data_IF_368494621810
#
_entry.id   IF_368494621810
#
_cell.length_a   1.000
_cell.length_b   1.000
_cell.length_c   1.000
_cell.angle_alpha   90.00
_cell.angle_beta   90.00
_cell.angle_gamma   90.00
#
_symmetry.space_group_name_H-M   'P 1'
#
loop_
_entity.id
_entity.type
_entity.pdbx_description
1 polymer ?
#
# COMPACT_ATOMS: atom_id res chain seq x y z
N UNK A 1 -5.47 -9.93 -27.21
CA UNK A 1 -5.80 -8.40 -26.21
C UNK A 1 -5.34 -9.14 -24.52
N UNK A 2 -4.63 -8.43 -24.19
CA UNK A 2 -4.22 -8.27 -22.97
C UNK A 2 -5.15 -7.56 -21.83
N UNK A 3 -5.95 -8.41 -21.14
CA UNK A 3 -7.06 -7.78 -20.50
C UNK A 3 -6.73 -6.99 -19.56
N UNK A 4 -7.90 -6.07 -19.21
CA UNK A 4 -7.41 -4.56 -17.76
C UNK A 4 -7.30 -5.43 -16.94
N UNK A 5 -6.46 -5.80 -15.70
CA UNK A 5 -5.71 -6.08 -14.91
C UNK A 5 -6.15 -5.10 -13.68
N UNK A 6 -7.24 -5.02 -13.04
CA UNK A 6 -7.44 -3.96 -12.23
C UNK A 6 -7.93 -4.65 -10.58
N UNK A 7 -7.02 -5.92 -10.40
CA UNK A 7 -6.77 -6.78 -9.21
C UNK A 7 -5.51 -6.49 -8.27
N UNK A 8 -4.44 -5.72 -9.26
CA UNK A 8 -3.04 -5.53 -8.50
C UNK A 8 -2.70 -4.30 -7.94
N UNK A 9 -3.56 -3.18 -8.07
CA UNK A 9 -3.21 -2.14 -7.60
C UNK A 9 -2.19 -0.95 -7.95
N UNK A 10 -1.95 -1.77 -9.26
CA UNK A 10 -0.72 -0.92 -10.05
C UNK A 10 -1.09 0.62 -10.02
N UNK A 11 0.50 1.25 -10.02
CA UNK A 11 0.76 2.80 -10.39
C UNK A 11 0.79 2.89 -12.08
N UNK A 12 0.47 4.07 -12.42
CA UNK A 12 0.76 4.55 -13.60
C UNK A 12 2.24 3.62 -14.53
N UNK A 13 1.79 3.95 -15.53
CA UNK A 13 2.75 3.31 -16.33
C UNK A 13 3.99 4.32 -16.88
N UNK A 14 4.87 3.86 -16.08
CA UNK A 14 6.30 4.74 -16.24
C UNK A 14 6.41 5.54 -17.67
N UNK A 15 7.43 6.41 -17.65
CA UNK A 15 7.78 7.13 -19.25
C UNK A 15 8.79 5.98 -19.98
N UNK A 16 8.95 5.80 -21.43
CA UNK A 16 9.89 5.00 -22.02
C UNK A 16 11.11 5.57 -21.78
N UNK A 17 11.40 6.93 -20.90
CA UNK A 17 13.18 7.45 -20.89
C UNK A 17 13.64 7.02 -19.59
N UNK A 18 12.10 6.27 -18.90
CA UNK A 18 13.43 5.56 -17.50
C UNK A 18 13.62 4.28 -18.10
N UNK A 19 12.93 3.69 -19.49
CA UNK A 19 13.77 2.24 -20.04
C UNK A 19 14.79 3.02 -20.29
N UNK A 20 15.34 3.85 -21.24
CA UNK A 20 16.08 4.53 -21.48
C UNK A 20 17.41 5.08 -20.50
N UNK A 21 17.37 5.09 -19.59
CA UNK A 21 17.75 4.46 -18.04
C UNK A 21 18.40 3.99 -18.24
N UNK A 22 18.23 2.52 -18.31
CA UNK A 22 18.37 1.01 -18.11
C UNK A 22 19.60 1.10 -19.06
N UNK A 23 19.75 1.58 -19.96
CA UNK A 23 20.55 0.88 -21.58
C UNK A 23 21.42 1.59 -21.35
N UNK A 24 21.61 2.46 -20.44
CA UNK A 24 23.00 3.31 -19.80
C UNK A 24 23.99 2.79 -18.85
N UNK A 25 22.99 1.64 -17.81
CA UNK A 25 23.86 1.48 -17.27
C UNK A 25 25.62 0.72 -17.26
N UNK A 26 26.53 1.19 -16.20
CA UNK A 26 27.40 0.13 -16.24
C UNK A 26 27.29 -0.72 -16.52
N UNK A 27 27.95 -1.62 -16.81
CA UNK A 27 27.83 -3.36 -16.78
C UNK A 27 28.82 -3.65 -15.30
N UNK A 28 30.03 -2.54 -15.03
CA UNK A 28 30.34 -3.19 -13.61
C UNK A 28 28.93 -3.20 -12.64
N UNK A 29 28.20 -2.42 -12.64
CA UNK A 29 27.00 -2.18 -11.35
C UNK A 29 26.50 -3.72 -11.45
N UNK A 30 26.55 -4.73 -12.88
CA UNK A 30 25.78 -6.04 -12.42
C UNK A 30 26.85 -6.87 -11.89
N UNK A 31 28.12 -6.61 -11.87
CA UNK A 31 28.85 -7.35 -11.29
C UNK A 31 29.48 -7.43 -9.82
N UNK A 32 29.16 -5.54 -9.16
CA UNK A 32 29.22 -5.80 -7.75
C UNK A 32 27.64 -5.80 -7.02
N UNK A 33 28.25 -5.91 -5.62
CA UNK A 33 26.86 -6.17 -5.44
C UNK A 33 26.28 -5.05 -5.11
N UNK A 34 25.08 -4.67 -4.84
CA UNK A 34 24.08 -3.29 -5.25
C UNK A 34 24.71 -2.33 -3.71
N UNK A 35 24.73 -1.00 -3.43
CA UNK A 35 24.82 -0.16 -2.81
C UNK A 35 23.22 0.34 -2.85
N UNK A 36 22.36 0.94 -1.54
CA UNK A 36 21.20 1.33 -1.37
C UNK A 36 21.68 2.49 -1.25
N UNK A 37 22.91 3.49 -0.69
CA UNK A 37 23.15 4.66 -0.14
C UNK A 37 22.53 6.27 -0.49
N UNK A 38 22.83 5.74 -2.46
CA UNK A 38 22.71 6.75 -2.99
C UNK A 38 21.03 6.63 -2.92
N UNK A 39 20.39 6.03 -2.61
CA UNK A 39 18.90 6.15 -2.79
C UNK A 39 18.50 6.42 -1.21
N UNK A 40 18.69 6.05 -0.43
CA UNK A 40 18.92 6.44 1.00
C UNK A 40 19.04 8.02 1.39
N UNK A 41 19.75 8.49 0.84
CA UNK A 41 20.75 9.84 0.84
C UNK A 41 18.90 10.91 0.04
N UNK A 42 18.80 10.40 -0.87
CA UNK A 42 17.74 11.31 -1.82
C UNK A 42 16.20 11.23 -1.30
N UNK A 43 15.94 9.88 -0.53
CA UNK A 43 14.86 9.89 -0.09
C UNK A 43 15.13 10.60 1.67
N UNK A 44 16.16 10.38 2.29
CA UNK A 44 16.50 11.71 3.64
C UNK A 44 16.09 12.75 3.06
N UNK A 45 17.00 13.41 2.20
CA UNK A 45 16.51 15.03 1.32
C UNK A 45 15.52 15.30 1.16
N UNK A 46 14.82 14.26 0.35
CA UNK A 46 13.03 14.42 0.27
C UNK A 46 12.21 14.56 1.54
N UNK A 47 12.35 14.02 2.77
CA UNK A 47 11.74 14.26 3.69
C UNK A 47 12.34 15.20 4.79
N UNK A 48 13.63 15.59 4.34
CA UNK A 48 14.10 16.79 5.48
C UNK A 48 14.97 15.97 6.59
N UNK A 49 15.51 14.45 6.29
CA UNK A 49 16.21 13.68 7.76
C UNK A 49 17.58 13.20 7.23
N UNK A 50 18.18 12.52 8.37
CA UNK A 50 19.33 12.28 7.95
C UNK A 50 19.42 11.13 7.50
N UNK A 51 20.19 11.04 6.73
CA UNK A 51 20.16 9.34 5.84
C UNK A 51 20.09 7.84 6.56
N UNK A 52 20.33 8.06 7.94
CA UNK A 52 20.66 7.30 8.96
C UNK A 52 19.01 6.86 9.77
N UNK A 53 18.23 7.62 9.39
CA UNK A 53 16.59 7.78 9.16
C UNK A 53 16.05 6.93 8.00
N UNK A 54 16.67 6.21 7.14
CA UNK A 54 16.44 5.94 6.22
C UNK A 54 16.81 4.59 5.84
N UNK A 55 16.08 3.75 5.24
CA UNK A 55 16.53 2.15 4.93
C UNK A 55 15.72 2.10 3.77
N UNK A 56 16.34 1.73 2.60
CA UNK A 56 15.83 0.97 1.27
C UNK A 56 15.72 -0.43 2.08
N UNK A 57 14.33 -0.82 0.86
CA UNK A 57 13.97 -2.37 1.04
C UNK A 57 13.49 -2.72 -0.13
N UNK A 58 13.14 -4.29 -0.39
CA UNK A 58 12.80 -5.05 -1.48
C UNK A 58 11.32 -4.78 -1.70
N UNK A 59 10.78 -3.57 -1.83
CA UNK A 59 9.15 -3.31 -1.42
C UNK A 59 8.61 -3.18 -0.24
N UNK A 60 7.74 -2.90 -0.14
CA UNK A 60 6.84 -2.85 1.46
C UNK A 60 6.55 -4.55 2.45
N UNK A 61 6.92 -5.33 1.59
CA UNK A 61 7.03 -6.30 1.75
C UNK A 61 7.87 -6.84 2.82
N UNK A 62 9.19 -6.76 2.08
CA UNK A 62 10.38 -6.45 2.91
C UNK A 62 10.73 -5.37 4.22
N UNK A 63 10.48 -4.57 3.69
CA UNK A 63 9.79 -3.37 5.21
C UNK A 63 9.27 -4.04 6.38
N UNK A 64 8.04 -4.65 5.77
CA UNK A 64 7.33 -5.54 6.98
C UNK A 64 7.46 -6.16 7.62
N UNK A 65 8.16 -7.61 6.92
CA UNK A 65 8.94 -8.60 7.23
C UNK A 65 10.27 -8.17 8.36
N UNK A 66 10.80 -7.29 8.19
CA UNK A 66 11.82 -6.71 8.93
C UNK A 66 11.44 -6.10 9.88
N UNK A 67 10.50 -5.19 9.99
CA UNK A 67 10.03 -4.79 11.33
C UNK A 67 9.28 -6.10 12.18
N UNK A 68 8.60 -6.76 11.53
CA UNK A 68 8.11 -8.13 12.26
C UNK A 68 8.85 -9.39 12.76
N UNK A 69 10.46 -9.30 12.40
CA UNK A 69 11.44 -9.91 12.98
C UNK A 69 12.32 -9.33 13.79
N UNK A 70 12.28 -7.82 13.86
CA UNK A 70 13.04 -7.28 14.22
C UNK A 70 12.15 -7.03 15.85
N UNK A 71 10.65 -7.12 16.13
CA UNK A 71 9.77 -6.52 17.25
C UNK A 71 8.95 -7.81 17.85
N UNK A 72 9.39 -9.42 17.25
CA UNK A 72 7.67 -10.39 16.97
C UNK A 72 8.83 -11.33 17.38
N UNK A 73 8.19 -12.37 18.02
CA UNK A 73 8.50 -13.54 18.57
C UNK A 73 7.64 -14.24 19.44
N UNK A 74 7.77 -15.95 19.60
CA UNK A 74 6.89 -16.27 20.50
C UNK A 74 6.63 -15.67 22.04
N UNK A 75 5.27 -15.71 22.25
CA UNK A 75 4.90 -14.76 23.07
C UNK A 75 4.68 -13.00 23.15
N UNK A 76 5.50 -12.75 21.78
CA UNK A 76 5.05 -11.38 21.49
C UNK A 76 3.98 -11.42 20.53
N UNK A 77 2.87 -9.92 20.07
CA UNK A 77 2.00 -9.75 19.67
C UNK A 77 1.81 -8.52 18.45
N UNK A 78 1.02 -9.13 17.77
CA UNK A 78 0.63 -7.43 16.76
C UNK A 78 -0.62 -6.90 16.67
N UNK A 79 -0.82 -6.01 17.36
CA UNK A 79 -2.40 -5.57 17.13
C UNK A 79 -2.56 -4.73 16.07
N UNK A 80 -3.48 -5.77 15.11
CA UNK A 80 -3.94 -5.29 13.56
C UNK A 80 -5.66 -5.02 13.11
N UNK A 81 -5.43 -4.04 12.84
CA UNK A 81 -7.04 -3.45 12.62
C UNK A 81 -7.24 -4.53 10.98
N UNK A 82 -8.28 -4.75 11.14
CA UNK A 82 -8.39 -5.75 10.05
C UNK A 82 -10.16 -5.45 9.23
N UNK A 83 -10.37 -5.90 8.10
CA UNK A 83 -9.79 -6.51 6.99
C UNK A 83 -8.56 -5.23 6.90
N UNK A 84 -7.64 -5.66 5.95
CA UNK A 84 -6.09 -5.07 6.42
C UNK A 84 -5.40 -5.80 4.95
N UNK A 85 -4.02 -5.82 4.62
CA UNK A 85 -3.38 -6.21 3.74
C UNK A 85 -2.66 -7.73 4.57
N UNK A 86 -3.65 -8.65 3.12
CA UNK A 86 -3.01 -9.81 4.28
C UNK A 86 -1.42 -9.93 4.94
N UNK A 87 -0.35 -9.54 4.07
CA UNK A 87 1.27 -10.31 4.57
C UNK A 87 1.36 -9.48 5.49
N UNK A 88 0.71 -8.15 6.41
CA UNK A 88 0.82 -8.20 7.76
C UNK A 88 0.78 -9.33 8.69
N UNK A 89 -0.33 -9.98 8.58
CA UNK A 89 -0.65 -10.96 9.14
C UNK A 89 0.53 -11.97 8.94
N UNK A 90 0.57 -12.56 7.69
CA UNK A 90 1.68 -13.61 7.26
C UNK A 90 3.00 -13.46 7.78
N UNK A 91 3.93 -12.18 7.93
CA UNK A 91 4.73 -12.10 8.55
C UNK A 91 4.61 -12.01 10.13
N UNK A 92 3.73 -11.29 10.31
CA UNK A 92 3.47 -11.70 11.92
C UNK A 92 3.66 -13.38 12.18
N UNK A 93 3.05 -14.45 11.98
CA UNK A 93 3.39 -15.60 12.33
C UNK A 93 4.60 -16.12 11.90
N UNK A 94 5.42 -15.89 10.75
CA UNK A 94 6.01 -16.25 10.36
C UNK A 94 7.74 -15.68 11.13
N UNK A 95 7.37 -14.76 12.09
CA UNK A 95 8.18 -14.13 13.09
C UNK A 95 7.76 -14.59 14.20
N UNK A 96 6.93 -15.59 14.32
CA UNK A 96 6.25 -16.26 15.35
C UNK A 96 5.75 -15.59 16.49
N UNK A 97 5.06 -14.45 16.06
CA UNK A 97 4.21 -13.52 16.85
C UNK A 97 2.96 -14.08 16.65
N UNK A 98 1.98 -13.83 17.76
CA UNK A 98 0.16 -13.83 17.72
C UNK A 98 -0.29 -12.69 16.84
N UNK A 99 -1.14 -12.66 16.44
CA UNK A 99 -2.14 -11.40 15.66
C UNK A 99 -3.16 -11.20 16.81
N UNK A 100 -3.45 -10.22 17.34
CA UNK A 100 -4.41 -9.67 17.68
C UNK A 100 -5.16 -8.56 16.81
N UNK A 101 -6.71 -8.81 16.33
CA UNK A 101 -7.53 -8.68 14.81
C UNK A 101 -8.30 -7.22 15.72
N UNK A 102 -8.41 -6.52 15.28
CA UNK A 102 -9.18 -5.44 15.48
C UNK A 102 -10.21 -5.20 14.54
N UNK A 103 -11.77 -5.41 14.81
CA UNK A 103 -12.76 -5.39 13.77
C UNK A 103 -12.76 -3.77 13.29
N UNK A 104 -12.53 -3.35 11.70
CA UNK A 104 -12.24 -1.69 11.26
C UNK A 104 -13.10 -2.22 9.68
N UNK A 105 -13.83 -2.61 9.88
CA UNK A 105 -14.65 -2.82 8.11
C UNK A 105 -15.10 -1.19 7.71
N UNK A 106 -16.09 -0.20 8.65
CA UNK A 106 -16.44 0.86 7.89
C UNK A 106 -16.22 2.10 9.43
N UNK A 107 -16.37 3.35 9.38
CA UNK A 107 -16.76 4.45 10.31
C UNK A 107 -15.23 4.48 10.41
N UNK A 108 -15.25 5.25 11.30
CA UNK A 108 -13.49 5.49 12.18
C UNK A 108 -12.61 5.20 13.06
N UNK A 109 -11.36 5.29 12.52
CA UNK A 109 -10.13 4.43 13.14
C UNK A 109 -10.83 4.15 14.48
N UNK A 110 -10.13 2.68 14.61
CA UNK A 110 -10.46 2.24 15.99
C UNK A 110 -9.83 2.24 16.98
N UNK A 111 -9.54 3.45 16.95
CA UNK A 111 -8.41 3.76 18.41
C UNK A 111 -9.06 3.38 19.78
N UNK A 112 -10.11 3.26 20.47
CA UNK A 112 -10.48 2.75 21.47
C UNK A 112 -10.22 1.89 21.90
N UNK A 113 -10.45 0.38 20.89
CA UNK A 113 -10.09 -0.50 20.80
C UNK A 113 -9.08 -1.27 20.65
N UNK A 114 -7.79 -0.50 19.83
CA UNK A 114 -6.34 -0.73 19.84
C UNK A 114 -6.14 -0.45 21.13
N UNK A 115 -6.53 0.37 21.56
CA UNK A 115 -6.17 1.22 23.21
C UNK A 115 -6.25 -0.22 24.38
N UNK A 116 -7.53 -0.68 24.42
CA UNK A 116 -8.24 -1.81 25.01
C UNK A 116 -6.97 -3.11 24.97
N UNK A 117 -6.30 -3.37 23.27
CA UNK A 117 -5.49 -4.44 23.02
C UNK A 117 -4.68 -4.36 23.28
N UNK A 118 -3.99 -3.12 23.33
CA UNK A 118 -2.42 -2.75 23.33
C UNK A 118 -1.85 -3.17 25.07
N UNK A 119 -0.69 -4.49 24.92
CA UNK A 119 -0.60 -5.17 26.44
C UNK A 119 1.01 -5.51 26.44
N UNK A 120 1.98 -5.68 27.34
CA UNK A 120 3.13 -5.79 27.49
C UNK A 120 3.32 -6.85 26.80
N UNK A 121 3.27 -7.62 26.32
CA UNK A 121 3.15 -8.17 24.98
C UNK A 121 3.27 -8.03 23.59
N UNK A 122 2.70 -6.77 23.84
CA UNK A 122 2.47 -6.14 22.54
C UNK A 122 3.76 -5.66 22.09
N UNK A 123 4.08 -6.24 20.44
CA UNK A 123 5.64 -5.73 19.81
C UNK A 123 5.52 -4.51 18.77
N UNK A 124 3.81 -5.20 17.88
CA UNK A 124 3.74 -4.15 16.60
C UNK A 124 2.28 -3.60 16.91
N UNK A 125 2.06 -2.56 16.77
CA UNK A 125 0.77 -2.10 16.62
C UNK A 125 0.79 -0.98 15.03
N UNK A 126 -0.18 -2.12 14.22
CA UNK A 126 -0.31 -1.69 12.95
C UNK A 126 -1.58 -0.56 12.36
N UNK A 127 -0.81 0.52 11.57
CA UNK A 127 -1.93 1.94 10.99
C UNK A 127 -1.45 1.28 9.40
N UNK A 128 -2.45 0.77 8.62
CA UNK A 128 -2.37 0.89 7.24
C UNK A 128 -3.26 2.24 6.55
N UNK A 129 -2.74 3.47 6.05
CA UNK A 129 -3.47 4.62 5.98
C UNK A 129 -2.64 5.26 4.86
N UNK A 130 -3.61 5.04 3.43
CA UNK A 130 -4.58 4.72 3.27
C UNK A 130 -4.87 2.57 3.17
N UNK A 131 -6.05 1.76 3.61
CA UNK A 131 -6.23 0.63 4.12
C UNK A 131 -6.09 0.20 2.98
N UNK A 132 -5.77 -1.32 2.94
CA UNK A 132 -6.10 -1.93 1.90
C UNK A 132 -6.60 -2.99 2.42
N UNK A 133 -7.89 -3.65 2.20
CA UNK A 133 -8.48 -3.25 1.13
C UNK A 133 -10.11 -2.25 0.84
N UNK A 134 -9.78 -1.50 2.27
CA UNK A 134 -11.23 -0.80 2.26
C UNK A 134 -10.57 0.60 1.81
N UNK A 135 -9.54 1.29 2.02
CA UNK A 135 -9.56 2.93 1.01
C UNK A 135 -9.52 3.94 2.26
N UNK A 136 -9.86 3.35 3.26
CA UNK A 136 -9.73 4.09 4.67
C UNK A 136 -8.92 4.35 4.98
N UNK A 137 -8.93 5.87 5.87
CA UNK A 137 -7.56 6.40 6.28
C UNK A 137 -7.70 6.97 7.77
N UNK A 138 -6.63 7.07 8.77
CA UNK A 138 -6.54 7.03 9.60
C UNK A 138 -5.77 8.73 9.94
N UNK A 139 -6.44 9.07 10.67
CA UNK A 139 -5.71 11.16 11.22
C UNK A 139 -4.76 11.32 11.80
N UNK A 140 -4.73 12.65 12.33
CA UNK A 140 -2.48 12.61 12.67
C UNK A 140 -3.64 12.20 13.91
N UNK A 141 -4.50 12.64 14.40
CA UNK A 141 -4.66 12.62 16.31
C UNK A 141 -4.98 10.53 16.31
N UNK A 142 -5.38 9.81 15.49
CA UNK A 142 -5.31 8.94 15.53
C UNK A 142 -4.05 8.57 15.58
N UNK A 143 -3.20 8.61 15.30
CA UNK A 143 -1.77 8.04 14.68
C UNK A 143 -0.94 8.43 16.46
N UNK A 144 -1.24 9.55 16.89
CA UNK A 144 -0.48 10.07 17.51
C UNK A 144 -0.89 8.84 19.24
N UNK A 145 -2.37 9.01 19.00
CA UNK A 145 -3.64 8.37 20.17
C UNK A 145 -2.71 6.81 19.90
N UNK A 146 -2.27 5.99 18.91
CA UNK A 146 -1.93 4.89 18.70
C UNK A 146 -0.60 4.88 19.24
N UNK A 147 0.24 5.81 18.43
CA UNK A 147 1.90 6.10 19.05
C UNK A 147 1.81 6.07 21.04
N UNK A 148 0.80 6.93 21.62
CA UNK A 148 1.13 7.28 23.13
C UNK A 148 0.43 5.62 23.63
N UNK A 149 -0.48 4.86 22.99
CA UNK A 149 -0.53 3.86 23.94
C UNK A 149 0.20 2.33 23.83
N UNK A 150 0.90 2.69 22.23
CA UNK A 150 1.89 1.67 21.95
C UNK A 150 2.92 1.65 23.19
N UNK A 151 3.20 2.66 23.64
CA UNK A 151 4.63 3.11 24.30
C UNK A 151 5.43 2.19 23.94
N UNK A 152 6.57 1.01 24.59
CA UNK A 152 7.63 0.52 23.52
C UNK A 152 7.40 -0.10 22.83
N UNK A 153 6.23 -0.43 22.40
CA UNK A 153 5.59 -1.07 21.33
C UNK A 153 6.06 -0.28 19.64
N UNK A 154 6.21 -0.76 18.26
CA UNK A 154 6.69 -0.47 17.29
C UNK A 154 5.42 -0.03 16.82
N UNK A 155 4.97 1.17 16.11
CA UNK A 155 4.05 1.57 15.64
C UNK A 155 4.45 1.15 14.32
N UNK A 156 3.62 0.93 13.18
CA UNK A 156 4.28 0.22 11.72
C UNK A 156 2.85 1.00 10.83
N UNK A 157 3.65 2.46 10.67
CA UNK A 157 2.73 3.07 9.71
C UNK A 157 2.84 2.66 8.12
N UNK A 158 2.26 1.63 7.47
CA UNK A 158 2.07 1.58 5.75
C UNK A 158 1.43 2.73 5.65
N UNK A 159 2.12 3.46 4.77
CA UNK A 159 1.43 4.71 3.69
C UNK A 159 1.72 4.13 2.18
N UNK A 160 1.86 2.83 1.90
CA UNK A 160 1.54 2.20 0.39
C UNK A 160 0.92 3.32 -0.77
N UNK A 161 0.25 3.77 -0.42
CA UNK A 161 -1.44 4.59 -1.02
C UNK A 161 -1.52 6.37 -0.41
N UNK A 162 -0.05 6.71 -0.09
CA UNK A 162 -0.48 8.02 0.91
C UNK A 162 -0.22 8.91 -0.67
N UNK A 163 0.18 8.39 -1.46
CA UNK A 163 0.36 9.51 -2.50
C UNK A 163 -1.15 10.05 -2.80
N UNK A 164 -2.52 9.20 -2.92
CA UNK A 164 -3.51 9.24 -3.45
C UNK A 164 -4.15 9.84 -2.40
N UNK A 165 -3.85 9.85 -1.07
CA UNK A 165 -4.81 10.40 0.23
C UNK A 165 -4.93 12.22 0.07
N UNK A 166 -5.38 12.79 0.09
CA UNK A 166 -5.89 14.05 0.78
C UNK A 166 -4.59 14.19 1.72
N UNK A 167 -4.37 13.62 2.72
CA UNK A 167 -2.86 14.25 4.06
C UNK A 167 -1.96 13.07 3.66
N UNK A 168 -1.40 13.39 4.12
CA UNK A 168 0.26 12.44 4.38
C UNK A 168 0.95 12.13 5.93
N UNK A 169 0.70 11.54 6.32
CA UNK A 169 0.91 11.66 7.90
C UNK A 169 2.57 11.37 8.31
N UNK A 170 3.56 11.39 7.37
CA UNK A 170 4.54 11.12 7.15
C UNK A 170 5.93 12.02 8.27
N UNK A 171 5.18 13.47 7.92
CA UNK A 171 6.04 14.44 8.98
C UNK A 171 5.75 14.09 9.85
N UNK A 172 4.37 14.12 10.59
CA UNK A 172 3.86 13.88 11.70
C UNK A 172 4.58 12.86 12.15
N UNK A 173 4.33 11.52 11.52
CA UNK A 173 5.08 10.15 12.19
C UNK A 173 6.58 10.30 12.43
N UNK A 174 7.14 10.98 11.91
CA UNK A 174 8.53 11.33 11.94
C UNK A 174 9.07 11.70 13.20
N UNK A 175 7.74 12.68 13.84
CA UNK A 175 8.13 13.20 15.37
C UNK A 175 7.78 12.35 16.40
N UNK A 176 6.96 10.63 16.16
CA UNK A 176 7.14 10.20 17.09
C UNK A 176 8.44 9.30 17.07
N UNK A 177 9.01 8.73 18.61
CA UNK A 177 10.11 8.05 18.72
C UNK A 177 9.53 6.63 18.39
N UNK A 178 8.54 6.24 18.14
CA UNK A 178 7.72 4.54 18.69
C UNK A 178 7.50 3.69 16.84
N UNK A 179 7.13 5.47 15.75
CA UNK A 179 6.68 5.37 14.96
C UNK A 179 7.72 4.90 13.61
N UNK A 180 7.32 3.55 12.95
CA UNK A 180 7.93 3.35 11.93
C UNK A 180 7.49 3.37 10.69
N UNK A 181 7.63 4.74 9.48
CA UNK A 181 6.58 4.34 8.40
C UNK A 181 7.54 3.66 7.06
N UNK A 182 6.88 2.94 6.64
CA UNK A 182 6.97 1.90 5.58
C UNK A 182 6.49 2.76 4.04
N UNK A 183 7.27 2.89 3.16
CA UNK A 183 6.74 3.74 1.84
C UNK A 183 7.28 2.68 0.77
N UNK A 184 6.60 3.15 -0.65
CA UNK A 184 6.83 2.21 -2.10
C UNK A 184 7.20 3.15 -2.65
N UNK A 185 8.06 2.82 -4.23
CA UNK A 185 8.14 3.05 -5.90
C UNK A 185 6.92 2.39 -5.94
N UNK A 186 6.28 0.78 -5.97
CA UNK A 186 5.11 0.24 -6.31
C UNK A 186 3.55 0.69 -6.46
N UNK A 187 3.15 1.77 -6.50
CA UNK A 187 2.30 2.06 -6.06
C UNK A 187 2.19 3.67 -7.49
N UNK A 188 1.84 4.49 -6.55
CA UNK A 188 1.91 6.10 -7.23
C UNK A 188 3.42 6.39 -8.67
N UNK A 189 4.64 6.10 -8.05
CA UNK A 189 5.61 5.76 -8.47
C UNK A 189 6.05 4.96 -10.22
N UNK A 190 4.59 3.77 -10.20
CA UNK A 190 4.74 2.65 -11.13
C UNK A 190 5.91 1.60 -11.37
N UNK A 191 6.45 1.74 -10.07
CA UNK A 191 7.95 0.92 -10.22
C UNK A 191 7.69 -0.48 -9.47
N UNK A 192 6.35 -1.01 -9.16
CA UNK A 192 6.08 -2.33 -8.98
C UNK A 192 6.92 -3.47 -9.18
N UNK A 193 6.96 -3.58 -10.46
CA UNK A 193 7.83 -4.84 -11.07
C UNK A 193 9.77 -4.73 -10.51
N UNK A 194 10.04 -3.30 -10.07
CA UNK A 194 11.49 -2.75 -9.33
C UNK A 194 11.80 -3.53 -7.90
N UNK A 195 10.74 -3.60 -7.30
CA UNK A 195 10.38 -4.08 -6.11
C UNK A 195 10.98 -2.93 -5.22
N UNK A 196 11.22 -1.67 -5.65
CA UNK A 196 11.71 -0.92 -4.30
C UNK A 196 10.92 -0.58 -3.57
N UNK A 197 10.97 -0.51 -1.93
CA UNK A 197 10.32 0.12 -0.94
C UNK A 197 11.28 0.95 0.11
N UNK A 198 10.80 1.47 0.82
CA UNK A 198 12.04 2.35 2.19
C UNK A 198 11.40 2.12 3.27
N UNK A 199 12.02 2.81 4.29
CA UNK A 199 11.21 2.88 5.80
C UNK A 199 12.00 4.12 5.89
N UNK A 200 10.99 4.98 6.98
CA UNK A 200 11.43 6.40 7.84
C UNK A 200 11.23 5.52 9.17
N UNK A 201 12.46 5.93 9.55
CA UNK A 201 12.31 5.96 11.73
C UNK A 201 13.30 6.49 12.39
N UNK A 202 13.36 6.37 13.46
CA UNK A 202 14.98 6.78 14.34
C UNK A 202 15.88 6.45 13.43
N UNK A 203 16.96 6.53 13.95
CA UNK A 203 17.93 6.26 13.58
C UNK A 203 18.39 4.39 14.16
N UNK A 204 18.05 4.02 15.39
CA UNK A 204 17.95 3.02 16.12
C UNK A 204 16.90 2.20 15.58
N UNK A 205 15.96 2.62 15.42
CA UNK A 205 14.84 1.88 14.71
C UNK A 205 15.29 1.34 12.87
N UNK A 206 16.30 2.38 12.41
CA UNK A 206 16.55 1.76 11.33
C UNK A 206 17.54 0.81 11.41
N UNK A 207 18.72 0.78 12.49
CA UNK A 207 19.93 -0.13 12.31
C UNK A 207 19.03 -1.59 12.93
N UNK A 208 18.21 -1.29 13.50
CA UNK A 208 17.18 -2.72 14.03
C UNK A 208 17.10 -3.59 12.65
N UNK A 209 16.25 -2.64 12.00
CA UNK A 209 15.34 -3.60 10.81
C UNK A 209 16.31 -3.98 9.39
N UNK A 210 17.85 -2.92 9.67
CA UNK A 210 19.43 -3.56 8.54
C UNK A 210 19.69 -4.72 9.11
N UNK A 211 20.05 -5.01 10.56
CA UNK A 211 20.32 -6.06 11.19
C UNK A 211 19.17 -7.48 10.53
N UNK A 212 18.01 -6.77 10.83
CA UNK A 212 17.04 -8.16 10.62
C UNK A 212 16.86 -8.30 9.50
N UNK A 213 17.04 -7.94 7.51
CA UNK A 213 16.82 -8.46 6.88
C UNK A 213 17.90 -8.92 5.89
N UNK A 214 18.04 -9.04 4.90
CA UNK A 214 19.48 -9.40 3.53
C UNK A 214 20.36 -7.95 3.71
N UNK A 215 21.31 -8.27 3.27
CA UNK A 215 22.23 -7.48 3.53
C UNK A 215 21.81 -6.30 1.82
N UNK A 216 22.05 -7.43 1.09
CA UNK A 216 21.54 -6.60 -0.20
C UNK A 216 20.42 -6.70 -0.88
N UNK A 217 19.00 -6.17 -0.57
CA UNK A 217 17.70 -6.71 -0.79
C UNK A 217 17.15 -5.89 -1.72
N UNK A 218 17.89 -4.93 -2.53
CA UNK A 218 17.38 -4.36 -3.62
C UNK A 218 18.77 -4.45 -4.90
N UNK A 219 18.23 -5.02 -5.89
CA UNK A 219 19.04 -5.23 -7.37
C UNK A 219 19.74 -3.87 -7.36
N UNK A 220 20.55 -3.65 -8.04
CA UNK A 220 21.41 -2.34 -9.04
C UNK A 220 20.74 -1.63 -9.65
N UNK A 221 20.00 -2.28 -11.11
CA UNK A 221 19.30 -1.91 -11.60
C UNK A 221 17.87 -0.90 -10.87
N UNK A 222 17.13 -1.76 -10.14
CA UNK A 222 16.28 -1.27 -9.19
C UNK A 222 16.33 -0.44 -8.69
N UNK A 223 17.70 0.14 -7.88
CA UNK A 223 18.24 1.37 -7.31
C UNK A 223 18.61 2.35 -8.20
N UNK A 224 19.03 2.24 -9.58
CA UNK A 224 19.42 3.19 -10.53
C UNK A 224 18.09 3.51 -10.82
N UNK A 225 16.69 2.65 -11.40
CA UNK A 225 15.65 3.21 -11.63
C UNK A 225 14.67 3.95 -10.64
N UNK A 226 15.02 3.27 -9.36
CA UNK A 226 14.70 4.27 -8.40
C UNK A 226 14.89 5.45 -8.23
N UNK A 227 16.47 6.13 -8.23
CA UNK A 227 16.69 7.08 -8.29
C UNK A 227 16.31 8.09 -9.67
N UNK A 228 16.33 7.70 -11.14
CA UNK A 228 15.81 7.92 -12.73
C UNK A 228 14.80 8.36 -12.03
N UNK A 229 13.70 7.58 -11.22
CA UNK A 229 12.59 8.02 -11.28
C UNK A 229 12.26 9.11 -10.36
N UNK A 230 12.96 9.33 -9.17
CA UNK A 230 12.62 10.15 -8.01
C UNK A 230 13.19 11.40 -8.35
N UNK A 231 14.02 11.56 -9.79
CA UNK A 231 14.78 12.50 -9.94
C UNK A 231 14.21 13.42 -10.79
N UNK A 232 13.23 12.59 -11.97
CA UNK A 232 12.67 13.24 -12.85
C UNK A 232 10.97 13.14 -12.92
N UNK A 233 10.44 12.20 -12.13
CA UNK A 233 9.09 11.68 -12.15
C UNK A 233 7.92 12.45 -11.80
N UNK A 234 8.29 13.46 -10.63
CA UNK A 234 7.35 14.33 -9.91
C UNK A 234 6.20 14.70 -10.65
N UNK A 235 6.28 15.20 -11.71
CA UNK A 235 4.88 15.58 -12.48
C UNK A 235 4.01 14.83 -12.64
N UNK A 236 4.68 13.43 -13.51
CA UNK A 236 4.15 12.41 -13.94
C UNK A 236 3.24 11.75 -12.79
N UNK A 237 3.98 11.63 -11.54
CA UNK A 237 3.16 11.19 -10.52
C UNK A 237 2.05 11.89 -10.14
N UNK A 238 2.45 13.35 -10.10
CA UNK A 238 1.13 14.21 -9.52
C UNK A 238 -0.16 14.27 -10.76
N UNK A 239 0.12 14.17 -12.28
CA UNK A 239 -0.53 14.02 -13.37
C UNK A 239 -1.75 12.61 -13.12
N UNK A 240 -0.86 11.30 -13.24
CA UNK A 240 -1.31 10.50 -12.74
C UNK A 240 -2.31 10.58 -11.22
N UNK A 241 -1.35 10.61 -10.45
CA UNK A 241 -2.46 10.76 -8.98
C UNK A 241 -3.73 11.72 -8.91
N UNK A 242 -3.84 12.83 -9.86
CA UNK A 242 -5.04 13.59 -10.34
C UNK A 242 -5.96 12.82 -10.76
N UNK A 243 -5.28 12.39 -12.56
CA UNK A 243 -6.13 11.55 -12.88
C UNK A 243 -7.34 10.35 -12.03
N UNK A 244 -6.18 9.65 -11.22
CA UNK A 244 -6.56 8.69 -10.43
C UNK A 244 -7.90 8.96 -9.34
N UNK A 245 -7.78 10.19 -8.76
CA UNK A 245 -8.56 10.98 -7.68
C UNK A 245 -9.64 11.04 -8.61
N UNK A 246 -9.70 11.93 -9.92
CA UNK A 246 -11.02 11.90 -10.56
C UNK A 246 -11.58 10.46 -11.11
N UNK A 247 -10.85 9.72 -11.49
CA UNK A 247 -11.90 8.18 -11.60
C UNK A 247 -12.38 7.51 -10.62
N UNK A 248 -11.83 8.22 -9.48
CA UNK A 248 -12.44 7.57 -8.36
C UNK A 248 -13.45 7.81 -7.99
N UNK A 249 -13.40 9.60 -8.11
CA UNK A 249 -14.92 10.04 -7.98
C UNK A 249 -16.25 9.59 -8.73
N UNK A 250 -15.74 9.52 -10.40
CA UNK A 250 -16.60 8.99 -10.84
C UNK A 250 -17.11 7.63 -10.86
N UNK A 251 -15.96 6.82 -10.78
CA UNK A 251 -16.78 5.62 -10.24
C UNK A 251 -17.31 5.00 -9.07
N UNK A 252 -17.47 6.04 -8.36
CA UNK A 252 -18.04 5.81 -7.00
C UNK A 252 -19.63 6.09 -7.32
N UNK A 253 -19.65 7.07 -7.96
CA UNK A 253 -21.07 7.83 -8.72
C UNK A 253 -21.42 6.97 -9.25
N UNK A 254 -21.00 6.33 -9.93
CA UNK A 254 -21.60 5.26 -11.25
C UNK A 254 -21.89 3.70 -10.30
N UNK A 255 -21.03 3.34 -9.57
CA UNK A 255 -21.16 2.06 -8.32
C UNK A 255 -22.54 2.83 -8.18
N UNK A 256 -22.80 3.80 -7.14
CA UNK A 256 -24.22 4.18 -6.59
C UNK A 256 -25.58 3.87 -7.59
N UNK A 257 -24.91 4.26 -8.47
CA UNK A 257 -26.09 5.11 -9.22
C UNK A 257 -26.64 3.08 -10.35
N UNK A 258 -25.77 2.43 -9.78
CA UNK A 258 -26.18 0.80 -10.49
C UNK A 258 -26.43 0.06 -9.21
N UNK A 259 -26.66 0.81 -8.16
CA UNK A 259 -27.13 0.17 -7.10
C UNK A 259 -26.11 -0.77 -6.28
N UNK A 260 -25.49 -0.36 -6.08
CA UNK A 260 -23.87 -1.11 -5.31
C UNK A 260 -23.57 -0.16 -4.59
N UNK A 261 -23.12 -0.30 -3.44
CA UNK A 261 -22.44 0.01 -2.37
C UNK A 261 -20.67 0.46 -2.49
N UNK A 262 -20.66 1.57 -2.85
CA UNK A 262 -18.86 1.83 -2.60
C UNK A 262 -18.36 2.43 -1.54
N UNK A 263 -17.34 1.89 -0.94
CA UNK A 263 -16.87 1.96 0.63
C UNK A 263 -15.60 3.49 0.12
N UNK A 264 -15.57 4.46 1.25
CA UNK A 264 -15.27 5.54 1.01
C UNK A 264 -13.90 5.22 0.77
N UNK A 265 -12.95 6.09 -0.18
CA UNK A 265 -11.38 5.23 -0.21
C UNK A 265 -10.76 6.46 -0.78
N UNK A 266 -9.53 6.47 -0.26
CA UNK A 266 -8.40 7.36 -0.42
C UNK A 266 -7.38 6.78 -1.32
N UNK A 267 -7.19 5.50 -1.80
CA UNK A 267 -6.53 4.96 -2.42
C UNK A 267 -6.74 4.72 -3.98
N UNK A 268 -6.00 4.02 -4.55
CA UNK A 268 -5.93 3.59 -5.90
C UNK A 268 -6.93 2.61 -6.46
N UNK A 269 -7.70 2.30 -5.67
CA UNK A 269 -8.95 1.59 -5.61
C UNK A 269 -10.38 1.97 -5.30
N UNK A 270 -11.65 1.40 -5.41
CA UNK A 270 -12.31 1.37 -4.25
C UNK A 270 -12.94 -0.36 -3.93
N UNK A 271 -13.07 -0.35 -3.02
CA UNK A 271 -13.66 -1.75 -2.88
C UNK A 271 -15.15 -1.34 -2.32
N UNK A 272 -16.03 -2.45 -3.25
CA UNK A 272 -17.74 -2.15 -3.42
C UNK A 272 -18.52 -3.30 -3.03
N UNK A 273 -19.08 -3.09 -1.99
CA UNK A 273 -20.05 -4.08 -1.72
C UNK A 273 -21.48 -4.26 -3.02
N UNK A 274 -21.37 -5.75 -2.94
CA UNK A 274 -21.93 -6.35 -4.59
C UNK A 274 -23.15 -7.14 -4.24
N UNK A 275 -22.73 -7.75 -2.48
CA UNK A 275 -24.02 -8.63 -2.05
C UNK A 275 -24.09 -10.21 -2.92
N UNK A 276 -25.36 -10.37 -3.38
CA UNK A 276 -25.63 -11.76 -3.89
C UNK A 276 -25.06 -11.44 -5.73
N UNK A 277 -24.80 -10.05 -6.08
CA UNK A 277 -24.46 -9.93 -7.45
C UNK A 277 -22.80 -10.33 -7.82
N UNK A 278 -21.95 -10.43 -6.64
CA UNK A 278 -20.55 -10.12 -6.65
C UNK A 278 -20.04 -11.14 -7.48
N UNK A 279 -20.39 -12.33 -7.57
CA UNK A 279 -19.96 -13.65 -8.35
C UNK A 279 -19.98 -13.23 -10.00
N UNK A 280 -21.86 -12.82 -10.05
CA UNK A 280 -22.01 -12.61 -11.46
C UNK A 280 -21.26 -11.48 -11.83
N UNK A 281 -20.77 -10.34 -11.26
CA UNK A 281 -20.59 -9.12 -11.56
C UNK A 281 -19.05 -9.43 -12.06
N UNK A 282 -18.24 -10.38 -11.09
CA UNK A 282 -17.39 -10.63 -10.90
C UNK A 282 -16.76 -11.38 -12.60
N UNK A 283 -17.73 -12.26 -12.76
CA UNK A 283 -17.47 -12.96 -13.90
C UNK A 283 -18.26 -12.55 -15.13
N UNK A 284 -18.76 -11.69 -15.12
CA UNK A 284 -19.52 -10.86 -16.23
C UNK A 284 -18.13 -9.70 -16.93
N UNK A 285 -17.73 -8.64 -15.54
CA UNK A 285 -16.10 -7.83 -15.81
C UNK A 285 -14.95 -8.84 -16.54
N UNK A 286 -15.26 -10.08 -16.01
CA UNK A 286 -13.84 -10.77 -16.68
C UNK A 286 -14.17 -11.31 -18.18
N UNK A 287 -15.14 -11.79 -18.26
CA UNK A 287 -15.69 -11.82 -19.76
C UNK A 287 -15.72 -10.62 -20.91
N UNK A 288 -15.32 -9.69 -20.33
CA UNK A 288 -15.35 -8.36 -20.78
C UNK A 288 -13.32 -8.16 -20.32
N UNK A 289 -13.06 -8.90 -20.52
CA UNK A 289 -11.79 -8.63 -20.16
C UNK A 289 -11.26 -7.56 -18.97
N UNK A 290 -11.56 -7.16 -18.24
CA UNK A 290 -11.52 -6.63 -16.86
C UNK A 290 -11.36 -7.89 -15.36
N UNK A 291 -10.34 -7.90 -15.16
CA UNK A 291 -10.19 -8.33 -14.02
C UNK A 291 -10.26 -7.68 -12.83
N UNK A 292 -10.82 -7.58 -11.17
CA UNK A 292 -10.92 -7.30 -10.76
C UNK A 292 -10.76 -8.21 -9.32
N UNK A 293 -10.42 -7.97 -8.33
CA UNK A 293 -9.91 -8.40 -6.80
C UNK A 293 -11.41 -9.10 -5.83
N UNK A 294 -11.69 -10.22 -5.77
CA UNK A 294 -12.48 -10.85 -4.85
C UNK A 294 -11.72 -11.66 -3.29
N UNK A 295 -12.50 -11.64 -2.55
CA UNK A 295 -11.93 -11.78 -1.24
C UNK A 295 -11.93 -13.54 -0.53
N UNK A 296 -12.84 -14.23 -1.46
CA UNK A 296 -13.32 -15.29 -0.61
C UNK A 296 -12.48 -15.97 0.40
N UNK A 297 -13.35 -16.89 1.50
CA UNK A 297 -13.12 -16.88 2.85
C UNK A 297 -12.86 -15.78 3.77
N UNK A 298 -12.67 -14.18 3.47
CA UNK A 298 -12.59 -13.46 4.10
C UNK A 298 -13.27 -12.72 4.64
N UNK A 299 -13.61 -12.83 6.28
CA UNK A 299 -15.19 -12.25 6.63
C UNK A 299 -14.86 -10.95 6.33
N UNK A 300 -16.66 -10.36 6.42
CA UNK A 300 -16.73 -9.48 6.37
C UNK A 300 -16.61 -8.68 4.90
N UNK A 301 -15.94 -9.79 3.80
CA UNK A 301 -15.41 -9.09 2.49
C UNK A 301 -16.00 -10.16 1.36
N UNK A 302 -16.80 -11.01 2.06
CA UNK A 302 -17.02 -12.23 0.82
C UNK A 302 -18.05 -11.84 -0.21
N UNK A 303 -18.51 -10.69 -0.80
CA UNK A 303 -19.28 -10.09 -1.37
C UNK A 303 -19.08 -8.74 -1.59
N UNK A 304 -17.88 -8.38 -1.13
CA UNK A 304 -16.90 -7.53 -1.99
C UNK A 304 -15.86 -7.88 -3.00
N UNK A 305 -15.82 -6.57 -3.86
CA UNK A 305 -15.33 -6.93 -4.83
C UNK A 305 -14.20 -5.42 -4.79
N UNK A 306 -12.72 -5.52 -5.20
CA UNK A 306 -12.10 -4.23 -4.95
C UNK A 306 -11.87 -4.17 -6.81
N UNK A 307 -12.00 -2.32 -7.10
CA UNK A 307 -11.53 -2.45 -8.11
C UNK A 307 -10.63 -1.58 -8.72
N UNK A 308 -9.88 -1.56 -8.98
CA UNK A 308 -8.15 -0.80 -9.04
C UNK A 308 -8.65 -0.15 -10.09
N UNK A 309 -7.75 1.70 -10.22
CA UNK A 309 -8.04 2.80 -10.74
C UNK A 309 -7.28 2.37 -11.98
N UNK A 310 -7.17 2.71 -13.06
CA UNK A 310 -5.98 2.64 -14.22
C UNK A 310 -5.32 3.75 -14.02
N UNK A 311 -5.59 5.03 -13.86
CA UNK A 311 -5.55 6.31 -14.49
C UNK A 311 -4.98 6.66 -15.73
N UNK A 312 -5.70 6.13 -16.39
CA UNK A 312 -5.61 6.52 -18.11
C UNK A 312 -7.63 6.43 -18.39
N UNK A 313 -7.76 7.41 -19.58
CA UNK A 313 -8.78 7.80 -20.18
C UNK A 313 -9.86 6.50 -20.79
N UNK A 314 -8.79 5.95 -21.64
CA UNK A 314 -9.09 4.81 -22.45
C UNK A 314 -9.51 3.51 -21.42
N UNK A 315 -8.49 3.18 -20.85
CA UNK A 315 -9.09 1.88 -19.75
C UNK A 315 -10.11 2.34 -19.17
N UNK A 316 -10.41 3.51 -18.43
CA UNK A 316 -11.30 4.11 -17.55
C UNK A 316 -12.79 3.51 -17.95
N UNK A 317 -13.01 4.29 -19.33
CA UNK A 317 -14.01 4.07 -20.22
C UNK A 317 -14.51 2.82 -20.53
N UNK A 318 -13.61 2.06 -20.43
CA UNK A 318 -13.24 0.66 -20.97
C UNK A 318 -14.08 -0.08 -19.68
N UNK A 319 -13.81 0.30 -18.26
CA UNK A 319 -13.92 -0.38 -17.28
C UNK A 319 -15.53 0.50 -16.65
N UNK A 320 -15.82 0.95 -17.09
CA UNK A 320 -17.32 1.46 -16.91
C UNK A 320 -18.32 1.33 -17.91
N UNK A 321 -18.11 0.62 -19.22
CA UNK A 321 -18.91 -0.06 -20.26
C UNK A 321 -18.74 -0.91 -19.63
N UNK A 322 -17.99 -1.72 -19.09
CA UNK A 322 -17.75 -3.07 -18.76
C UNK A 322 -18.70 -3.57 -17.36
N UNK A 323 -18.89 -2.28 -16.68
CA UNK A 323 -19.61 -2.12 -15.21
C UNK A 323 -21.08 -2.60 -16.03
N UNK A 324 -21.73 -0.92 -16.93
CA UNK A 324 -22.93 -1.59 -17.40
C UNK A 324 -23.22 -2.70 -18.11
N UNK A 325 -22.61 -3.11 -19.09
CA UNK A 325 -23.28 -4.20 -19.51
C UNK A 325 -23.14 -5.51 -18.72
N UNK A 326 -22.34 -5.39 -17.21
CA UNK A 326 -22.38 -7.06 -16.57
C UNK A 326 -23.89 -6.34 -15.65
N UNK A 327 -23.95 -5.52 -15.23
CA UNK A 327 -25.14 -4.93 -14.26
C UNK A 327 -26.57 -4.53 -14.86
N UNK A 328 -26.32 -4.14 -16.26
CA UNK A 328 -27.51 -4.13 -17.18
C UNK A 328 -28.64 -5.00 -17.45
N UNK A 329 -27.73 -5.97 -17.92
CA UNK A 329 -28.37 -7.19 -18.49
C UNK A 329 -29.42 -8.11 -17.60
N UNK A 330 -29.15 -7.58 -16.16
CA UNK A 330 -29.77 -8.70 -14.78
C UNK A 330 -30.95 -7.53 -14.74
N UNK A 331 -31.52 -6.48 -15.12
CA UNK A 331 -32.49 -5.68 -15.72
C UNK A 331 -33.81 -5.88 -16.30
N UNK A 332 -33.47 -6.97 -17.11
CA UNK A 332 -34.90 -7.85 -17.83
C UNK A 332 -34.80 -9.08 -17.86
N UNK A 333 -34.88 -9.76 -16.58
CA UNK A 333 -35.13 -10.76 -16.45
C UNK A 333 -36.44 -10.53 -15.62
#
# INVERSE_FOLDING_TARGET
MTGLALDANLGGLPPQALLDAVAGLDPEMLRRYPETAPLERVLAARFGVDAERVLVTAGGDDAIDRICRARLRPGRSMVLPVPSFEMMEHFARLAGGAVVPIPWTRGPFPLDAIRRAVGPDTGVVVVVSPNNPTGAVATAADLEGVAEAAGPAAVLLDHAYVEYAAGDLTARALALPNVIVVRTLSKAWGLAGCRVGYVLGTPTAIDALRRAGAPYPVAAPSVALGLARLAAGERDVRDHVTRVRAERAALCQRLTALGLEPWPSEANFVLVECGPRARALMTGLAGRGVRVRAFPGRAGLETALRISLPGAAAAFAHLLGALDASLGAGAAS
#
